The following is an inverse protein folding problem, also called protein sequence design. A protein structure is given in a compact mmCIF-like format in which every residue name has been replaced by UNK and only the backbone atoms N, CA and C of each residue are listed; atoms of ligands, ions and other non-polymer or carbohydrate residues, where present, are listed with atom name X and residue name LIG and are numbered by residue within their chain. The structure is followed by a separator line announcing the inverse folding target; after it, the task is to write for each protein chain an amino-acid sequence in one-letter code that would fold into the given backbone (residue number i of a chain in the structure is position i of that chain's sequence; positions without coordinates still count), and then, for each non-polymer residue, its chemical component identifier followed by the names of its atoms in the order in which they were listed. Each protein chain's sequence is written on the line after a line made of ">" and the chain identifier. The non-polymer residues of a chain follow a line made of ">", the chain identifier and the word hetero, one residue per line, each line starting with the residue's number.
data_IF_245366667989
#
_entry.id   IF_245366667989
#
_cell.length_a   1.000
_cell.length_b   1.000
_cell.length_c   1.000
_cell.angle_alpha   90.00
_cell.angle_beta   90.00
_cell.angle_gamma   90.00
#
_symmetry.space_group_name_H-M   'P 1'
#
loop_
_entity.id
_entity.type
_entity.pdbx_description
1 polymer ?
#
# COMPACT_ATOMS: atom_id res chain seq x y z
N UNK A 1 28.19 -32.46 29.27
CA UNK A 1 27.34 -30.87 28.35
C UNK A 1 27.82 -29.94 29.25
N UNK A 2 28.37 -29.06 28.56
CA UNK A 2 29.03 -27.66 29.36
C UNK A 2 27.81 -26.94 29.73
N UNK A 3 27.97 -26.44 30.93
CA UNK A 3 27.30 -25.16 31.99
C UNK A 3 26.37 -24.73 30.87
N UNK A 4 27.36 -23.69 29.96
CA UNK A 4 26.74 -22.80 28.98
C UNK A 4 25.54 -23.57 28.26
N UNK A 5 25.99 -24.86 27.53
CA UNK A 5 25.08 -25.26 26.66
C UNK A 5 23.47 -25.93 27.38
N UNK A 6 23.94 -26.50 28.78
CA UNK A 6 22.53 -26.76 29.41
C UNK A 6 21.61 -25.39 29.71
N UNK A 7 22.22 -23.70 30.41
CA UNK A 7 21.54 -23.09 30.16
C UNK A 7 20.76 -22.56 28.58
N UNK A 8 21.61 -22.61 28.00
CA UNK A 8 20.66 -22.08 26.46
C UNK A 8 19.56 -23.37 25.99
N UNK A 9 19.40 -24.68 26.36
CA UNK A 9 18.59 -25.46 26.28
C UNK A 9 17.47 -24.65 27.20
N UNK A 10 18.13 -24.19 29.05
CA UNK A 10 16.61 -24.28 28.69
C UNK A 10 16.49 -22.87 28.85
N UNK A 11 16.83 -21.59 28.48
CA UNK A 11 16.44 -20.72 27.58
C UNK A 11 15.32 -20.96 26.43
N UNK A 12 15.92 -22.11 25.38
CA UNK A 12 15.32 -22.28 24.35
C UNK A 12 13.67 -22.85 24.73
N UNK A 13 13.66 -23.52 25.93
CA UNK A 13 12.42 -24.48 25.80
C UNK A 13 11.39 -23.71 26.56
N UNK A 14 11.94 -22.53 26.95
CA UNK A 14 11.15 -21.75 27.81
C UNK A 14 9.92 -21.05 26.99
N UNK A 15 8.61 -20.85 27.89
CA UNK A 15 7.66 -19.70 27.29
C UNK A 15 7.74 -18.33 27.59
N UNK A 16 8.00 -18.00 28.65
CA UNK A 16 8.07 -17.18 29.15
C UNK A 16 9.15 -16.06 28.50
N UNK A 17 8.93 -14.69 28.29
CA UNK A 17 10.07 -14.24 28.02
C UNK A 17 11.07 -13.11 28.84
N UNK A 18 10.82 -14.24 30.03
CA UNK A 18 12.16 -13.61 31.08
C UNK A 18 12.43 -15.19 32.08
N UNK A 19 13.88 -15.04 32.23
CA UNK A 19 13.98 -16.05 33.25
C UNK A 19 15.00 -15.58 34.26
N UNK A 20 14.39 -16.24 35.42
CA UNK A 20 15.08 -16.00 36.74
C UNK A 20 16.65 -16.44 37.09
N UNK A 21 17.05 -15.63 37.88
CA UNK A 21 18.72 -16.83 37.60
C UNK A 21 18.59 -17.71 39.04
N UNK A 22 17.59 -18.09 39.92
CA UNK A 22 16.71 -19.12 40.28
C UNK A 22 16.89 -20.17 39.67
N UNK A 23 16.09 -20.20 38.67
CA UNK A 23 15.76 -20.91 38.03
C UNK A 23 17.03 -21.73 37.26
N UNK A 24 17.73 -21.09 36.74
CA UNK A 24 18.94 -21.38 36.20
C UNK A 24 20.23 -22.55 36.88
N UNK A 25 19.73 -22.08 38.39
CA UNK A 25 20.75 -22.63 39.50
C UNK A 25 20.17 -24.08 39.56
N UNK A 26 18.77 -24.11 40.09
CA UNK A 26 18.17 -25.22 40.13
C UNK A 26 18.13 -25.97 38.90
N UNK A 27 18.02 -25.71 37.69
CA UNK A 27 18.26 -26.38 36.60
C UNK A 27 19.85 -27.01 36.30
N UNK A 28 20.81 -26.29 36.86
CA UNK A 28 22.25 -26.85 37.23
C UNK A 28 22.25 -27.70 38.08
N UNK A 29 21.38 -27.92 39.03
CA UNK A 29 21.78 -28.85 40.58
C UNK A 29 23.25 -27.55 41.10
N UNK A 30 22.75 -26.30 40.83
CA UNK A 30 24.42 -25.56 41.51
C UNK A 30 23.67 -25.18 43.04
N UNK A 31 24.89 -25.16 44.01
CA UNK A 31 24.89 -25.33 45.40
C UNK A 31 25.42 -23.95 45.20
N UNK A 32 24.65 -23.08 46.36
CA UNK A 32 25.11 -21.72 46.37
C UNK A 32 26.84 -21.17 47.27
N UNK A 33 27.88 -21.93 46.27
CA UNK A 33 29.07 -21.11 47.13
C UNK A 33 29.75 -20.26 45.97
N UNK A 34 30.67 -19.49 46.76
CA UNK A 34 31.46 -18.60 46.15
C UNK A 34 32.15 -19.09 44.73
N UNK A 35 32.76 -20.41 44.57
CA UNK A 35 33.20 -20.77 43.56
C UNK A 35 32.16 -21.03 42.64
N UNK A 36 31.06 -21.27 42.44
CA UNK A 36 29.56 -21.69 41.82
C UNK A 36 29.03 -20.59 41.11
N UNK A 37 29.16 -19.25 41.98
CA UNK A 37 28.72 -18.35 41.73
C UNK A 37 29.79 -17.23 40.72
N UNK A 38 30.90 -17.41 40.89
CA UNK A 38 31.96 -16.98 40.07
C UNK A 38 31.89 -18.08 38.39
N UNK A 39 31.20 -19.08 38.51
CA UNK A 39 31.25 -19.94 37.28
C UNK A 39 29.92 -19.27 36.39
N UNK A 40 28.76 -19.10 37.28
CA UNK A 40 28.11 -18.85 36.47
C UNK A 40 27.74 -17.50 36.56
N UNK A 41 28.15 -16.68 36.93
CA UNK A 41 28.61 -15.26 36.45
C UNK A 41 29.66 -15.37 35.28
N UNK A 42 30.64 -15.76 34.85
CA UNK A 42 31.33 -15.97 33.94
C UNK A 42 30.06 -16.85 32.29
N UNK A 43 29.60 -18.08 32.71
CA UNK A 43 29.01 -18.16 32.39
C UNK A 43 27.57 -17.36 31.34
N UNK A 44 27.01 -16.88 32.10
CA UNK A 44 25.98 -15.32 32.28
C UNK A 44 26.59 -14.38 31.43
N UNK A 45 27.34 -14.14 31.64
CA UNK A 45 28.27 -13.16 30.79
C UNK A 45 28.09 -13.19 29.47
N UNK A 46 28.52 -14.37 29.09
CA UNK A 46 28.91 -15.11 27.69
C UNK A 46 27.56 -14.92 27.33
N UNK A 47 26.33 -15.15 27.94
CA UNK A 47 25.30 -15.84 27.47
C UNK A 47 24.44 -14.06 26.78
N UNK A 48 24.94 -13.37 27.76
CA UNK A 48 24.61 -11.88 27.76
C UNK A 48 25.37 -11.29 26.13
N UNK A 49 27.01 -11.69 26.12
CA UNK A 49 27.35 -10.90 25.14
C UNK A 49 27.26 -11.82 23.16
N UNK A 50 26.48 -13.06 23.57
CA UNK A 50 25.87 -14.12 22.80
C UNK A 50 24.48 -13.51 22.41
N UNK A 51 24.15 -12.14 22.97
CA UNK A 51 22.65 -12.15 23.33
C UNK A 51 21.58 -13.29 23.02
N UNK A 52 21.88 -14.51 23.97
CA UNK A 52 20.68 -15.31 24.30
C UNK A 52 20.17 -14.70 25.56
N UNK A 53 20.38 -13.67 26.32
CA UNK A 53 19.53 -12.96 27.66
C UNK A 53 20.31 -11.66 27.50
N UNK A 54 19.30 -10.72 28.52
CA UNK A 54 19.92 -9.92 28.45
C UNK A 54 19.04 -9.36 30.34
N UNK A 55 20.09 -8.81 31.01
CA UNK A 55 20.07 -8.64 31.81
C UNK A 55 18.80 -7.20 31.99
N UNK A 56 17.72 -7.20 32.80
CA UNK A 56 16.56 -6.41 33.27
C UNK A 56 16.75 -5.28 34.20
N UNK A 57 16.53 -4.59 33.29
CA UNK A 57 17.10 -2.84 33.54
C UNK A 57 16.36 -2.66 34.96
N UNK A 58 15.25 -3.05 35.66
CA UNK A 58 14.48 -3.07 36.89
C UNK A 58 15.20 -4.28 38.16
N UNK A 59 16.00 -4.87 37.86
CA UNK A 59 16.50 -6.02 38.07
C UNK A 59 17.56 -5.97 39.58
N UNK A 60 17.64 -6.56 40.72
CA UNK A 60 18.38 -6.37 41.62
C UNK A 60 19.54 -7.33 41.16
N UNK A 61 20.65 -6.63 41.62
CA UNK A 61 21.88 -7.49 41.35
C UNK A 61 22.37 -8.15 42.80
N UNK A 62 22.98 -9.14 42.61
CA UNK A 62 23.77 -9.90 43.80
C UNK A 62 25.10 -9.47 44.33
N UNK A 63 25.54 -9.81 44.83
CA UNK A 63 26.89 -9.28 45.65
C UNK A 63 28.41 -9.33 44.47
N UNK A 64 28.11 -10.55 43.29
CA UNK A 64 28.63 -10.65 42.26
C UNK A 64 28.84 -9.91 40.97
N UNK A 65 27.35 -8.81 40.98
CA UNK A 65 26.97 -8.41 40.13
C UNK A 65 26.05 -9.19 39.07
N UNK A 66 25.68 -10.04 39.13
CA UNK A 66 24.65 -11.20 38.97
C UNK A 66 23.13 -10.29 38.58
N UNK A 67 22.61 -9.99 37.75
CA UNK A 67 20.75 -9.78 37.94
C UNK A 67 19.90 -10.96 38.03
N UNK A 68 19.28 -10.76 39.03
CA UNK A 68 18.08 -11.25 39.31
C UNK A 68 17.65 -12.33 38.60
N UNK A 69 17.11 -11.73 37.37
CA UNK A 69 16.34 -11.46 36.34
C UNK A 69 16.99 -11.05 34.90
N UNK A 70 16.58 -11.88 34.24
CA UNK A 70 17.19 -11.77 33.13
C UNK A 70 15.79 -11.94 31.95
N UNK A 71 15.70 -10.79 30.63
CA UNK A 71 14.77 -11.12 29.42
C UNK A 71 15.76 -12.24 28.46
N UNK A 72 14.83 -13.10 28.00
CA UNK A 72 15.10 -13.99 26.55
C UNK A 72 15.02 -13.28 25.79
N UNK A 73 16.40 -13.26 24.98
CA UNK A 73 16.47 -12.98 23.52
C UNK A 73 16.38 -14.35 22.55
N UNK A 74 15.00 -14.40 22.04
CA UNK A 74 15.15 -15.48 21.08
C UNK A 74 16.04 -14.92 19.91
N UNK A 75 17.05 -15.98 20.13
CA UNK A 75 18.00 -16.07 18.73
C UNK A 75 17.43 -15.59 17.38
N UNK A 76 16.44 -15.94 17.18
CA UNK A 76 15.75 -15.77 15.93
C UNK A 76 15.39 -14.78 15.32
N UNK A 77 15.17 -13.90 16.62
CA UNK A 77 14.27 -12.50 16.15
C UNK A 77 16.02 -11.88 16.49
N UNK A 78 17.18 -11.98 17.07
CA UNK A 78 18.61 -11.57 16.41
C UNK A 78 18.65 -11.66 15.12
N UNK A 79 18.62 -12.69 15.07
CA UNK A 79 19.17 -13.06 13.30
C UNK A 79 18.32 -12.36 12.38
N UNK A 80 16.96 -12.45 12.75
CA UNK A 80 16.30 -11.45 12.25
C UNK A 80 16.52 -10.11 11.86
N UNK A 81 16.52 -9.71 12.94
CA UNK A 81 17.05 -8.46 13.54
C UNK A 81 18.30 -8.49 12.33
N UNK A 82 18.90 -8.97 11.78
CA UNK A 82 20.43 -8.30 11.10
C UNK A 82 20.08 -8.96 9.85
N UNK A 83 19.34 -9.50 9.40
CA UNK A 83 18.99 -9.95 8.22
C UNK A 83 17.87 -8.10 7.76
N UNK A 84 17.54 -7.95 8.17
CA UNK A 84 16.68 -6.37 7.89
C UNK A 84 17.66 -5.30 8.18
N UNK A 85 18.45 -5.07 8.93
CA UNK A 85 19.59 -4.17 8.91
C UNK A 85 20.61 -4.32 7.68
N UNK A 86 20.44 -5.71 7.24
CA UNK A 86 21.39 -6.10 5.70
C UNK A 86 20.63 -5.51 4.51
N UNK A 87 19.46 -5.20 4.63
CA UNK A 87 18.12 -4.70 3.43
C UNK A 87 18.67 -3.17 3.21
N UNK A 88 18.62 -3.36 1.42
CA UNK A 88 19.27 -1.67 1.23
C UNK A 88 18.90 -0.01 1.93
N UNK A 89 20.04 0.66 2.10
CA UNK A 89 19.87 2.02 3.33
C UNK A 89 18.82 2.87 2.46
N UNK A 90 18.50 2.53 1.42
CA UNK A 90 16.69 3.33 0.83
C UNK A 90 15.61 3.28 1.30
N UNK A 91 15.56 2.10 2.07
CA UNK A 91 14.38 1.54 2.74
C UNK A 91 14.26 1.76 3.94
N UNK A 92 12.90 2.24 4.45
CA UNK A 92 12.86 2.86 5.93
C UNK A 92 12.56 0.64 6.96
N UNK A 93 12.96 0.55 7.85
CA UNK A 93 13.57 -0.47 7.91
C UNK A 93 12.62 -0.43 10.14
N UNK A 94 12.29 0.94 10.28
CA UNK A 94 12.05 0.64 11.59
C UNK A 94 10.69 -0.01 11.86
N UNK A 95 9.40 -0.15 11.13
CA UNK A 95 8.24 -1.38 11.05
C UNK A 95 9.00 -2.39 11.40
N UNK A 96 9.22 -3.43 10.31
CA UNK A 96 10.00 -4.49 10.39
C UNK A 96 11.04 -4.87 11.59
N UNK A 97 11.60 -3.78 12.05
CA UNK A 97 12.79 -4.17 13.21
C UNK A 97 11.65 -4.31 14.73
N UNK A 98 10.79 -3.98 14.60
CA UNK A 98 9.84 -4.07 15.63
C UNK A 98 8.33 -5.11 15.85
N UNK A 99 8.65 -5.45 14.31
CA UNK A 99 7.50 -6.70 13.72
C UNK A 99 8.09 -7.64 13.27
N UNK A 100 9.13 -8.09 13.88
CA UNK A 100 10.13 -9.44 12.88
C UNK A 100 9.21 -10.55 12.80
N UNK A 101 7.90 -10.95 13.14
CA UNK A 101 6.84 -11.95 12.57
C UNK A 101 6.13 -11.93 11.49
N UNK A 102 5.95 -10.43 10.98
CA UNK A 102 5.45 -9.40 9.93
C UNK A 102 6.66 -9.82 8.74
N UNK A 103 7.96 -9.04 9.25
CA UNK A 103 9.17 -9.34 8.27
C UNK A 103 9.09 -11.05 7.62
N UNK A 104 8.76 -11.53 8.61
CA UNK A 104 9.27 -13.12 8.15
C UNK A 104 7.94 -13.71 7.19
N UNK A 105 6.58 -12.91 7.26
CA UNK A 105 5.82 -13.36 6.50
C UNK A 105 6.11 -12.69 4.98
N UNK A 106 6.79 -11.17 5.34
CA UNK A 106 6.71 -10.42 3.84
C UNK A 106 8.14 -10.81 3.11
N UNK A 107 8.89 -11.15 3.80
CA UNK A 107 10.51 -11.36 3.95
C UNK A 107 11.12 -11.22 2.02
N UNK A 108 10.20 -12.37 1.17
CA UNK A 108 10.67 -12.84 -0.01
C UNK A 108 10.51 -11.27 -0.98
N UNK A 109 9.07 -10.83 -0.47
CA UNK A 109 8.95 -9.54 -0.96
C UNK A 109 9.71 -7.96 -0.85
N UNK A 110 9.69 -8.48 0.57
CA UNK A 110 10.88 -7.44 1.07
C UNK A 110 12.43 -7.27 0.13
N UNK A 111 12.95 -8.65 0.16
CA UNK A 111 14.13 -9.11 -0.58
C UNK A 111 14.28 -8.59 -1.85
N UNK A 112 12.95 -8.90 -2.48
CA UNK A 112 13.11 -8.21 -3.68
C UNK A 112 13.02 -7.14 -4.34
N UNK A 113 11.74 -6.41 -3.57
CA UNK A 113 12.00 -5.09 -3.25
C UNK A 113 13.83 -4.46 -3.09
N UNK A 114 14.10 -4.60 -1.91
CA UNK A 114 15.44 -4.41 -1.49
C UNK A 114 16.74 -4.55 -2.80
N UNK A 115 16.42 -5.41 -3.32
CA UNK A 115 18.09 -6.05 -4.53
C UNK A 115 17.83 -5.11 -5.74
N UNK A 116 16.07 -5.44 -5.86
CA UNK A 116 15.84 -4.10 -7.22
C UNK A 116 16.57 -2.68 -7.15
N UNK A 117 15.62 -2.06 -5.92
CA UNK A 117 15.99 -0.78 -5.24
C UNK A 117 17.45 -0.33 -5.16
N UNK A 118 18.16 -1.69 -4.83
CA UNK A 118 20.17 -1.03 -4.81
C UNK A 118 20.52 -0.76 -6.00
N UNK A 119 20.08 -1.09 -7.02
CA UNK A 119 20.54 -1.04 -8.28
C UNK A 119 20.00 0.73 -8.76
N UNK A 120 20.31 1.03 -10.01
CA UNK A 120 19.80 2.28 -10.38
C UNK A 120 18.72 1.64 -10.65
N UNK A 121 17.73 2.55 -11.22
CA UNK A 121 16.06 1.96 -11.93
C UNK A 121 16.61 2.96 -13.48
N UNK A 122 15.98 2.27 -13.99
CA UNK A 122 16.07 2.81 -15.53
C UNK A 122 14.42 2.57 -16.08
N UNK A 123 14.16 4.05 -16.82
CA UNK A 123 12.70 4.38 -17.55
C UNK A 123 11.48 4.32 -16.50
N UNK A 124 10.56 4.51 -17.30
CA UNK A 124 9.59 4.83 -16.46
C UNK A 124 8.34 3.98 -16.71
N UNK A 125 7.90 2.85 -16.07
CA UNK A 125 6.59 1.76 -16.58
C UNK A 125 5.86 2.11 -15.98
N UNK A 126 4.57 1.03 -16.38
CA UNK A 126 3.44 0.94 -15.78
C UNK A 126 3.49 0.11 -14.26
N UNK A 127 2.71 0.31 -13.53
CA UNK A 127 2.93 -0.15 -11.86
C UNK A 127 2.82 -1.75 -12.53
N UNK A 128 2.09 -2.37 -13.37
CA UNK A 128 2.04 -3.81 -13.62
C UNK A 128 3.50 -4.18 -14.40
N UNK A 129 4.11 -3.97 -15.49
CA UNK A 129 5.17 -4.07 -15.86
C UNK A 129 6.51 -4.06 -14.74
N UNK A 130 6.80 -2.76 -13.83
CA UNK A 130 7.54 -2.69 -12.79
C UNK A 130 7.06 -4.06 -11.59
N UNK A 131 6.46 -4.26 -11.61
CA UNK A 131 5.84 -5.28 -10.89
C UNK A 131 6.55 -6.74 -11.32
N UNK A 132 5.74 -7.08 -12.68
CA UNK A 132 6.81 -8.20 -13.01
C UNK A 132 7.78 -7.85 -13.39
N UNK A 133 9.07 -6.91 -13.60
CA UNK A 133 10.50 -6.87 -13.24
C UNK A 133 10.53 -7.13 -11.95
N UNK A 134 10.25 -6.87 -10.90
CA UNK A 134 10.61 -7.22 -9.46
C UNK A 134 10.47 -8.71 -8.97
N UNK A 135 9.26 -8.68 -9.29
CA UNK A 135 8.65 -10.10 -8.25
C UNK A 135 8.47 -11.01 -9.58
N UNK A 136 8.56 -10.98 -11.09
CA UNK A 136 7.52 -11.78 -12.12
C UNK A 136 5.74 -12.16 -11.69
N UNK A 137 5.27 -11.70 -11.28
CA UNK A 137 3.99 -11.16 -11.14
C UNK A 137 3.68 -9.93 -11.46
N UNK A 138 3.10 -9.44 -12.38
CA UNK A 138 2.76 -8.11 -12.55
C UNK A 138 1.10 -7.45 -11.82
N UNK A 139 1.14 -8.55 -10.58
CA UNK A 139 -0.55 -7.61 -10.11
C UNK A 139 0.47 -7.54 -8.59
N UNK A 140 1.24 -7.98 -8.08
CA UNK A 140 2.09 -8.03 -6.77
C UNK A 140 2.30 -7.13 -5.73
N UNK A 141 2.73 -6.03 -6.93
CA UNK A 141 3.21 -4.67 -6.38
C UNK A 141 1.67 -3.98 -5.93
N UNK A 142 0.96 -4.13 -6.42
CA UNK A 142 -0.36 -3.49 -6.17
C UNK A 142 -1.47 -3.90 -5.22
N UNK A 143 -1.56 -5.35 -5.33
CA UNK A 143 -2.07 -6.48 -4.13
C UNK A 143 -1.26 -6.30 -3.00
N UNK A 144 -0.33 -5.75 -2.72
CA UNK A 144 0.85 -5.59 -1.35
C UNK A 144 1.52 -3.93 -1.31
N UNK A 145 0.56 -3.27 -1.85
CA UNK A 145 0.86 -1.53 -1.85
C UNK A 145 1.48 -1.17 -0.27
N UNK A 146 0.56 -1.73 0.35
CA UNK A 146 0.89 -1.78 2.03
C UNK A 146 2.44 -2.46 2.48
N UNK A 147 2.93 -3.10 1.63
CA UNK A 147 4.28 -3.53 1.75
C UNK A 147 5.45 -2.07 1.42
N UNK A 148 4.87 -1.36 0.46
CA UNK A 148 5.46 -0.50 -0.31
C UNK A 148 5.77 0.79 0.90
N UNK A 149 5.01 0.80 1.53
CA UNK A 149 4.36 1.88 2.64
C UNK A 149 4.87 1.66 4.18
N UNK A 150 5.06 0.67 4.17
CA UNK A 150 5.76 0.30 5.64
C UNK A 150 7.31 0.13 5.01
N UNK A 151 7.93 0.11 4.03
CA UNK A 151 9.33 0.53 4.03
C UNK A 151 9.64 1.60 3.19
N UNK A 152 8.32 2.71 3.29
CA UNK A 152 8.33 3.83 3.15
C UNK A 152 8.74 4.59 1.82
N UNK A 153 8.50 3.42 0.61
CA UNK A 153 8.86 3.51 -0.83
C UNK A 153 7.23 4.35 -1.49
N UNK A 154 7.54 5.12 -2.51
CA UNK A 154 6.40 5.48 -3.38
C UNK A 154 6.27 4.64 -4.65
N UNK A 155 5.01 5.29 -5.31
CA UNK A 155 5.72 4.46 -6.70
C UNK A 155 6.89 5.05 -7.69
N UNK A 156 6.89 6.86 -7.32
CA UNK A 156 7.97 7.17 -8.18
C UNK A 156 9.02 6.69 -7.56
N UNK A 157 9.44 6.46 -5.97
CA UNK A 157 10.78 5.80 -5.69
C UNK A 157 11.01 4.35 -6.65
N UNK A 158 9.87 3.95 -7.07
CA UNK A 158 10.23 2.48 -7.99
C UNK A 158 10.28 3.12 -9.41
N UNK A 159 10.20 4.24 -10.17
CA UNK A 159 9.81 5.24 -11.02
C UNK A 159 8.71 4.08 -12.02
N UNK A 160 7.46 4.30 -11.67
CA UNK A 160 6.50 3.49 -12.00
C UNK A 160 5.01 4.37 -11.69
N UNK A 161 4.25 4.34 -12.28
CA UNK A 161 2.69 5.03 -12.41
C UNK A 161 1.53 4.20 -11.95
N UNK A 162 0.55 4.08 -12.68
CA UNK A 162 -0.62 3.98 -12.15
C UNK A 162 -1.24 4.03 -13.78
N UNK A 163 -1.70 2.88 -14.58
CA UNK A 163 -2.61 3.14 -15.74
C UNK A 163 -4.30 2.86 -15.10
N UNK A 164 -5.23 3.68 -16.00
CA UNK A 164 -6.40 3.74 -16.31
C UNK A 164 -6.71 3.20 -17.39
N UNK A 165 -8.02 3.13 -17.48
CA UNK A 165 -8.52 2.09 -18.76
C UNK A 165 -8.89 3.36 -19.14
N UNK A 166 -8.96 3.63 -20.39
CA UNK A 166 -9.48 4.91 -21.63
C UNK A 166 -10.98 5.07 -21.61
N UNK A 167 -11.76 6.03 -21.44
CA UNK A 167 -13.12 6.01 -21.63
C UNK A 167 -13.46 6.15 -23.31
N UNK A 168 -14.39 5.80 -23.75
CA UNK A 168 -14.61 5.61 -24.64
C UNK A 168 -15.18 6.77 -25.95
N UNK A 169 -14.83 7.41 -26.27
CA UNK A 169 -15.36 8.91 -26.54
C UNK A 169 -15.32 9.30 -27.99
N UNK A 170 -16.08 10.10 -28.82
CA UNK A 170 -16.12 10.82 -30.01
C UNK A 170 -15.46 12.85 -29.86
N UNK A 171 -14.74 13.32 -30.51
CA UNK A 171 -13.97 13.87 -30.95
C UNK A 171 -14.83 14.39 -31.72
N UNK A 172 -14.95 15.54 -31.52
CA UNK A 172 -15.35 16.38 -32.74
C UNK A 172 -13.60 17.33 -33.22
N UNK A 173 -13.16 17.15 -34.23
CA UNK A 173 -12.05 17.60 -34.44
C UNK A 173 -12.21 19.29 -35.61
N UNK A 174 -13.30 19.42 -35.58
CA UNK A 174 -14.38 20.73 -36.41
C UNK A 174 -14.06 21.83 -35.23
N UNK A 175 -14.00 21.35 -34.12
CA UNK A 175 -13.59 22.21 -32.53
C UNK A 175 -12.90 22.13 -31.90
N UNK A 176 -11.90 22.77 -31.69
CA UNK A 176 -10.98 22.39 -30.50
C UNK A 176 -11.52 23.27 -29.15
N UNK A 177 -12.68 23.81 -29.16
CA UNK A 177 -13.29 24.44 -27.93
C UNK A 177 -14.55 23.91 -27.74
N UNK A 178 -14.94 23.79 -26.96
CA UNK A 178 -16.33 23.42 -26.48
C UNK A 178 -16.71 22.55 -25.87
N UNK A 179 -18.39 22.47 -24.93
CA UNK A 179 -19.00 21.31 -23.87
C UNK A 179 -18.15 20.28 -24.69
N UNK A 180 -18.00 19.73 -23.18
CA UNK A 180 -17.59 18.06 -22.53
C UNK A 180 -18.57 17.96 -22.05
N UNK A 181 -19.26 16.64 -22.89
CA UNK A 181 -20.40 15.78 -22.44
C UNK A 181 -20.33 14.75 -22.33
N UNK A 182 -20.25 14.19 -20.86
CA UNK A 182 -20.49 12.90 -20.40
C UNK A 182 -21.92 11.78 -20.24
N UNK A 183 -21.83 11.35 -20.81
CA UNK A 183 -22.98 10.52 -21.18
C UNK A 183 -23.34 9.12 -20.73
N UNK A 184 -24.03 8.55 -19.52
CA UNK A 184 -24.02 7.53 -18.93
C UNK A 184 -24.74 6.59 -19.57
N UNK A 185 -25.97 6.92 -20.52
CA UNK A 185 -26.23 5.49 -20.86
C UNK A 185 -25.76 5.09 -22.60
N UNK A 186 -25.31 3.96 -23.04
CA UNK A 186 -25.03 3.54 -24.13
C UNK A 186 -25.74 4.16 -25.21
N UNK A 187 -26.99 3.54 -25.63
CA UNK A 187 -28.20 3.89 -26.65
C UNK A 187 -28.10 5.71 -26.48
N UNK A 188 -28.34 6.28 -25.61
CA UNK A 188 -28.10 7.72 -25.81
C UNK A 188 -26.77 8.52 -26.09
N UNK A 189 -25.48 7.81 -25.72
CA UNK A 189 -23.96 7.84 -26.28
C UNK A 189 -24.82 8.30 -27.76
N UNK A 190 -24.73 6.66 -28.18
CA UNK A 190 -24.48 6.63 -29.74
C UNK A 190 -25.55 7.53 -30.36
N UNK A 191 -26.89 7.87 -29.74
CA UNK A 191 -27.66 9.01 -30.70
C UNK A 191 -27.21 10.48 -30.53
N UNK A 192 -26.79 11.00 -29.39
CA UNK A 192 -26.07 12.26 -29.05
C UNK A 192 -24.69 12.23 -30.40
N UNK A 193 -24.17 11.28 -30.25
CA UNK A 193 -23.00 11.10 -31.46
C UNK A 193 -23.46 11.68 -32.61
N UNK A 194 -24.44 10.57 -32.90
CA UNK A 194 -24.76 10.62 -34.15
C UNK A 194 -25.57 11.79 -34.50
N UNK A 195 -26.48 12.56 -33.86
CA UNK A 195 -27.16 13.83 -33.84
C UNK A 195 -25.88 15.39 -34.04
N UNK A 196 -24.87 14.94 -33.22
CA UNK A 196 -23.69 15.86 -33.61
C UNK A 196 -22.42 15.69 -35.02
N UNK A 197 -22.57 14.50 -35.25
CA UNK A 197 -21.87 14.45 -36.92
C UNK A 197 -23.07 14.63 -37.96
N UNK A 198 -24.15 14.34 -37.77
CA UNK A 198 -25.26 14.61 -38.98
C UNK A 198 -25.41 16.44 -38.80
N UNK A 199 -25.75 17.26 -37.68
CA UNK A 199 -26.23 18.39 -37.91
C UNK A 199 -25.01 19.45 -37.69
N UNK A 200 -23.61 19.05 -37.39
CA UNK A 200 -22.47 19.95 -37.03
C UNK A 200 -22.97 20.70 -35.99
N UNK A 201 -23.30 20.26 -34.78
CA UNK A 201 -23.95 20.78 -33.82
C UNK A 201 -21.76 21.92 -33.24
N UNK A 202 -22.30 22.80 -33.37
CA UNK A 202 -20.80 23.63 -33.31
C UNK A 202 -20.29 23.87 -31.82
N UNK A 203 -21.03 23.48 -30.66
CA UNK A 203 -20.84 23.83 -29.17
C UNK A 203 -20.40 22.84 -28.54
N UNK A 204 -20.75 21.66 -29.25
CA UNK A 204 -19.76 20.10 -28.47
C UNK A 204 -18.42 19.47 -29.10
N UNK A 205 -17.45 19.28 -28.21
CA UNK A 205 -16.10 18.76 -28.52
C UNK A 205 -15.84 18.11 -28.38
N UNK A 206 -16.26 17.19 -27.27
CA UNK A 206 -16.14 15.91 -26.51
C UNK A 206 -17.15 15.35 -26.35
N UNK A 207 -18.00 13.78 -26.70
CA UNK A 207 -18.87 13.46 -25.84
C UNK A 207 -18.12 11.90 -25.72
N UNK A 208 -17.94 12.12 -24.34
CA UNK A 208 -17.62 10.77 -23.46
C UNK A 208 -18.63 9.74 -22.84
N UNK A 209 -18.33 8.49 -23.48
CA UNK A 209 -19.33 7.57 -22.92
C UNK A 209 -18.48 6.84 -21.60
N UNK A 210 -19.91 7.07 -20.17
CA UNK A 210 -19.72 7.28 -19.04
C UNK A 210 -19.43 5.84 -18.09
N UNK A 211 -19.99 4.75 -18.87
CA UNK A 211 -20.12 3.84 -18.60
C UNK A 211 -20.41 3.05 -17.05
N UNK A 212 -21.50 4.27 -16.60
CA UNK A 212 -21.57 4.08 -14.97
C UNK A 212 -20.61 4.52 -14.08
N UNK A 213 -20.50 3.81 -13.46
CA UNK A 213 -19.15 3.89 -12.20
C UNK A 213 -17.87 3.61 -12.79
N UNK A 214 -17.83 3.12 -14.11
CA UNK A 214 -16.53 3.34 -14.68
C UNK A 214 -15.73 4.37 -15.18
N UNK A 215 -16.87 5.66 -14.78
CA UNK A 215 -16.37 6.88 -15.40
C UNK A 215 -15.49 7.55 -13.99
N UNK A 216 -15.91 7.03 -12.72
CA UNK A 216 -14.76 7.42 -11.89
C UNK A 216 -13.34 7.25 -11.73
N UNK A 217 -12.81 5.99 -12.33
CA UNK A 217 -11.84 5.76 -12.32
C UNK A 217 -11.28 6.09 -14.17
N UNK A 218 -11.78 6.17 -15.31
CA UNK A 218 -11.75 5.74 -16.56
C UNK A 218 -10.97 7.69 -17.00
N UNK A 219 -12.34 8.57 -16.10
CA UNK A 219 -12.27 10.09 -16.38
C UNK A 219 -10.74 10.83 -16.13
N UNK A 220 -9.71 10.07 -15.44
CA UNK A 220 -8.03 10.42 -15.62
C UNK A 220 -7.71 10.33 -17.10
N UNK A 221 -8.08 9.94 -17.90
CA UNK A 221 -8.15 9.49 -19.50
C UNK A 221 -8.50 11.17 -19.97
N UNK A 222 -8.99 11.77 -19.51
CA UNK A 222 -9.09 13.18 -19.38
C UNK A 222 -7.74 13.95 -19.71
N UNK A 223 -7.44 13.90 -19.33
CA UNK A 223 -5.71 14.48 -18.89
C UNK A 223 -4.81 14.71 -20.50
N UNK A 224 -5.44 13.50 -21.35
CA UNK A 224 -4.92 13.72 -22.22
C UNK A 224 -5.70 14.72 -23.98
N UNK A 225 -6.51 15.06 -23.25
CA UNK A 225 -6.73 16.23 -24.29
C UNK A 225 -6.74 17.81 -23.52
N UNK A 226 -6.58 19.15 -24.69
CA UNK A 226 -6.48 19.99 -23.72
C UNK A 226 -7.51 20.70 -24.02
N UNK A 227 -7.45 20.60 -22.24
CA UNK A 227 -9.20 21.29 -22.14
C UNK A 227 -8.88 22.56 -21.34
N UNK A 228 -8.73 23.66 -22.04
CA UNK A 228 -9.01 24.98 -21.46
C UNK A 228 -10.84 25.50 -21.06
N UNK A 229 -10.78 25.59 -19.79
CA UNK A 229 -11.86 26.39 -18.83
C UNK A 229 -13.01 25.91 -20.18
N UNK A 230 -13.13 24.18 -20.52
CA UNK A 230 -14.57 23.27 -21.15
C UNK A 230 -14.95 23.50 -20.13
N UNK A 231 -16.50 23.55 -19.61
CA UNK A 231 -17.29 23.30 -19.11
C UNK A 231 -17.48 21.62 -19.45
N UNK A 232 -17.53 20.92 -18.68
CA UNK A 232 -17.83 19.62 -18.82
C UNK A 232 -19.71 19.50 -17.91
N UNK A 233 -20.23 18.60 -18.86
CA UNK A 233 -21.30 18.36 -18.62
C UNK A 233 -22.02 17.42 -18.25
N UNK A 234 -22.67 16.27 -17.45
CA UNK A 234 -23.08 15.11 -17.29
C UNK A 234 -24.49 15.14 -16.96
N UNK A 235 -24.80 13.90 -18.03
CA UNK A 235 -26.34 13.27 -18.56
C UNK A 235 -26.22 11.76 -17.91
N UNK A 236 -26.94 11.45 -16.84
CA UNK A 236 -26.79 10.14 -16.07
C UNK A 236 -28.49 9.96 -15.74
N UNK A 237 -28.64 8.24 -15.84
CA UNK A 237 -30.31 8.57 -15.02
C UNK A 237 -30.29 9.19 -13.94
N UNK A 238 -31.84 9.33 -13.71
CA UNK A 238 -32.08 10.10 -12.84
C UNK A 238 -33.02 9.02 -11.79
N UNK A 239 -31.73 8.35 -11.09
CA UNK A 239 -32.25 7.38 -9.99
C UNK A 239 -30.95 8.18 -9.26
N UNK A 240 -30.98 7.14 -8.01
CA UNK A 240 -30.21 7.12 -6.98
C UNK A 240 -28.70 6.49 -7.46
N UNK A 241 -28.34 6.15 -8.45
CA UNK A 241 -27.25 5.82 -8.32
C UNK A 241 -26.61 6.61 -9.51
N UNK A 242 -27.40 6.89 -10.44
CA UNK A 242 -26.89 8.32 -11.51
C UNK A 242 -26.57 9.40 -11.05
N UNK A 243 -27.09 9.94 -9.28
CA UNK A 243 -27.48 11.12 -9.17
C UNK A 243 -25.19 11.02 -8.07
N UNK A 244 -25.38 9.17 -7.36
CA UNK A 244 -24.56 9.27 -6.90
C UNK A 244 -23.36 9.35 -7.46
N UNK A 245 -22.94 8.86 -8.84
CA UNK A 245 -22.04 8.38 -9.78
C UNK A 245 -21.79 10.51 -10.37
N UNK A 246 -22.60 11.12 -10.46
CA UNK A 246 -22.14 12.57 -10.58
C UNK A 246 -21.78 13.24 -9.47
N UNK A 247 -22.11 12.99 -8.08
CA UNK A 247 -21.39 13.57 -7.13
C UNK A 247 -20.31 13.29 -6.76
N UNK A 248 -19.90 11.89 -6.71
CA UNK A 248 -18.71 11.13 -6.80
C UNK A 248 -17.39 11.92 -8.07
N UNK A 249 -17.99 11.86 -8.96
CA UNK A 249 -17.22 12.22 -9.83
C UNK A 249 -16.50 13.92 -9.64
N UNK A 250 -17.74 14.85 -9.77
CA UNK A 250 -17.32 15.80 -9.45
C UNK A 250 -16.56 16.08 -8.15
N UNK A 251 -16.91 15.35 -6.74
CA UNK A 251 -16.62 15.54 -5.85
C UNK A 251 -14.57 14.62 -6.32
N UNK A 252 -14.74 13.96 -6.97
CA UNK A 252 -13.13 13.32 -7.24
C UNK A 252 -11.94 14.23 -8.02
N UNK A 253 -12.86 15.11 -8.70
CA UNK A 253 -12.60 15.59 -9.81
C UNK A 253 -12.65 17.35 -9.91
N UNK A 254 -12.72 18.00 -8.31
CA UNK A 254 -12.46 19.08 -8.29
C UNK A 254 -12.13 20.49 -8.95
N UNK A 255 -10.99 19.87 -9.65
CA UNK A 255 -10.02 20.27 -10.69
C UNK A 255 -11.02 20.65 -11.79
N UNK A 256 -11.84 20.09 -11.83
CA UNK A 256 -12.71 20.31 -13.20
C UNK A 256 -13.86 20.98 -13.37
N UNK A 257 -14.67 21.64 -13.96
CA UNK A 257 -15.80 22.37 -13.88
C UNK A 257 -16.98 21.41 -14.27
N UNK A 258 -17.31 20.17 -13.42
CA UNK A 258 -18.44 19.45 -13.50
C UNK A 258 -19.77 19.74 -13.21
N UNK A 259 -20.75 19.96 -14.03
CA UNK A 259 -22.25 20.22 -13.80
C UNK A 259 -23.04 19.33 -14.55
N UNK A 260 -24.26 18.82 -14.10
CA UNK A 260 -25.33 18.51 -14.56
C UNK A 260 -26.03 18.97 -15.84
N UNK A 261 -25.70 18.06 -16.89
CA UNK A 261 -26.70 18.70 -18.22
C UNK A 261 -28.13 19.24 -18.15
N UNK A 262 -28.70 20.19 -17.27
CA UNK A 262 -29.71 20.83 -16.89
C UNK A 262 -30.47 20.66 -18.12
N UNK A 263 -30.54 21.33 -19.74
CA UNK A 263 -31.00 21.33 -20.55
C UNK A 263 -31.23 19.87 -20.99
N UNK A 264 -30.54 18.65 -20.76
CA UNK A 264 -31.09 18.06 -21.48
C UNK A 264 -32.20 17.33 -20.03
N UNK A 265 -31.98 17.37 -19.17
CA UNK A 265 -33.10 17.05 -18.12
C UNK A 265 -34.30 18.04 -18.19
N UNK A 266 -33.58 18.94 -18.68
CA UNK A 266 -35.71 19.83 -18.86
C UNK A 266 -35.98 19.44 -19.43
N UNK A 267 -35.54 18.98 -21.18
CA UNK A 267 -36.54 18.70 -21.89
C UNK A 267 -36.76 16.80 -21.64
N UNK A 268 -36.10 16.20 -20.99
CA UNK A 268 -36.86 15.07 -20.67
C UNK A 268 -38.31 15.11 -19.85
N UNK A 269 -38.10 16.53 -18.86
CA UNK A 269 -39.78 16.61 -18.08
C UNK A 269 -40.79 17.37 -18.92
N UNK A 270 -40.35 18.25 -20.35
CA UNK A 270 -40.97 18.86 -20.88
C UNK A 270 -41.67 17.55 -21.65
N UNK A 271 -41.14 16.43 -22.15
CA UNK A 271 -41.79 15.57 -22.89
C UNK A 271 -42.77 15.01 -21.78
N UNK A 272 -42.09 13.97 -20.63
CA UNK A 272 -43.03 13.54 -19.64
C UNK A 272 -44.43 13.91 -19.32
N UNK A 273 -44.16 15.61 -19.13
CA UNK A 273 -45.66 16.34 -19.08
C UNK A 273 -46.25 16.81 -20.41
N UNK A 274 -45.73 16.69 -21.08
CA UNK A 274 -46.49 16.68 -22.63
C UNK A 274 -46.01 15.49 -24.16
N UNK A 275 -46.14 13.87 -23.57
CA UNK A 275 -45.96 13.16 -24.29
C UNK A 275 -46.06 13.01 -26.25
N UNK A 276 -47.31 14.01 -26.47
CA UNK A 276 -47.70 14.41 -27.66
C UNK A 276 -47.19 15.32 -28.15
N UNK A 277 -45.95 15.98 -28.04
CA UNK A 277 -45.12 16.91 -28.87
C UNK A 277 -43.55 16.59 -28.91
N UNK A 278 -43.96 15.21 -29.59
CA UNK A 278 -42.56 14.75 -29.76
C UNK A 278 -42.00 15.11 -31.56
#
# INVERSE_FOLDING_TARGET
>A
MEIKEQIIVLVKSKKSKTINIKEIRENLNLEYTPQNEKILKNEIEKLVQERYIEPQKTSKTNVEGISEKYKIIKQDDANIKQEIINLSNKLKIDYYLKNTKEYQKDKEIINSISKFISKPIEGVLTINERSYQIFQNEKLLKEREDIIKKLGLTLQDLKCYETYEPFFYYENKEFSKGKVLIIENKDTFWTIQNVVKTTKYKNIYLIIYGEGKKILKSFEFINNFKLENNIIEYFGDIDYEGINIYEQLKSKYSQYNIKAYKTGYQKILDIEKNPNKI
#
